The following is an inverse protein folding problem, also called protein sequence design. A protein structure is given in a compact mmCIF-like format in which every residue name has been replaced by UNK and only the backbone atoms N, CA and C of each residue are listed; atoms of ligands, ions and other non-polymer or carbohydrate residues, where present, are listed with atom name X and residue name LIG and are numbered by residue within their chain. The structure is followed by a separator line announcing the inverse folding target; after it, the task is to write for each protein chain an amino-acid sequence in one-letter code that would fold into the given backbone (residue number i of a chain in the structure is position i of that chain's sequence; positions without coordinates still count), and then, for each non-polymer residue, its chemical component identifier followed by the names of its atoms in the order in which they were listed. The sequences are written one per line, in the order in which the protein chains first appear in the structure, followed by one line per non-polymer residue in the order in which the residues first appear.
data_IF_620024761528
#
_entry.id   IF_620024761528
#
_cell.length_a   1.000
_cell.length_b   1.000
_cell.length_c   1.000
_cell.angle_alpha   90.00
_cell.angle_beta   90.00
_cell.angle_gamma   90.00
#
_symmetry.space_group_name_H-M   'P 1'
#
loop_
_entity.id
_entity.type
_entity.pdbx_description
1 polymer ?
#
# COMPACT_ATOMS: atom_id res chain seq x y z
N UNK A 1 24.05 9.61 -11.10
CA UNK A 1 23.15 10.12 -10.00
C UNK A 1 22.05 8.98 -9.98
N UNK A 2 22.02 8.33 -8.90
CA UNK A 2 20.93 7.22 -9.24
C UNK A 2 19.68 8.10 -8.30
N UNK A 3 18.62 7.85 -9.34
CA UNK A 3 17.13 8.83 -8.80
C UNK A 3 16.73 8.59 -8.33
N UNK A 4 16.45 9.20 -7.02
CA UNK A 4 15.54 8.39 -5.64
C UNK A 4 14.26 9.29 -6.19
N UNK A 5 13.02 7.87 -6.72
CA UNK A 5 11.77 8.00 -6.66
C UNK A 5 11.49 8.70 -4.92
N UNK A 6 10.50 9.63 -5.88
CA UNK A 6 9.46 10.42 -4.98
C UNK A 6 8.61 9.72 -4.35
N UNK A 7 7.67 10.09 -3.83
CA UNK A 7 6.04 9.45 -3.28
C UNK A 7 5.50 9.86 -4.61
N UNK A 8 5.27 10.78 -5.27
CA UNK A 8 4.41 11.42 -6.56
C UNK A 8 4.84 10.23 -7.75
N UNK A 9 6.09 9.72 -7.93
CA UNK A 9 6.24 8.79 -8.50
C UNK A 9 5.65 7.63 -8.48
N UNK A 10 5.45 7.37 -7.85
CA UNK A 10 4.21 5.93 -7.30
C UNK A 10 3.02 5.86 -7.60
N UNK A 11 2.59 7.26 -8.12
CA UNK A 11 0.74 7.24 -8.27
C UNK A 11 0.62 5.99 -9.64
N UNK A 12 1.11 6.31 -10.40
CA UNK A 12 1.02 5.83 -11.82
C UNK A 12 0.88 3.73 -11.30
N UNK A 13 1.38 3.40 -9.78
CA UNK A 13 1.35 2.60 -9.68
C UNK A 13 -0.47 2.09 -8.84
N UNK A 14 -0.92 3.16 -8.16
CA UNK A 14 -2.22 2.99 -7.68
C UNK A 14 -3.02 2.40 -8.05
N UNK A 15 -2.99 2.30 -9.45
CA UNK A 15 -4.38 1.11 -10.22
C UNK A 15 -4.04 -0.22 -9.62
N UNK A 16 -2.23 -0.69 -9.68
CA UNK A 16 -2.06 -1.49 -9.77
C UNK A 16 -2.08 -2.30 -8.27
N UNK A 17 -1.84 -1.29 -7.61
CA UNK A 17 -1.91 -1.85 -5.69
C UNK A 17 -3.90 -2.15 -5.59
N UNK A 18 -4.67 -1.66 -6.25
CA UNK A 18 -6.39 -1.46 -6.31
C UNK A 18 -6.44 -2.57 -6.89
N UNK A 19 -5.70 -3.14 -8.01
CA UNK A 19 -6.36 -4.52 -8.98
C UNK A 19 -5.56 -5.98 -7.70
N UNK A 20 -4.44 -5.54 -7.09
CA UNK A 20 -3.87 -6.74 -5.66
C UNK A 20 -4.88 -7.08 -4.69
N UNK A 21 -6.18 -6.09 -4.70
CA UNK A 21 -7.30 -6.15 -3.72
C UNK A 21 -8.01 -6.82 -4.49
N UNK A 22 -8.18 -6.85 -5.79
CA UNK A 22 -9.22 -7.44 -6.10
C UNK A 22 -10.20 -8.87 -5.41
N UNK A 23 -9.73 -9.58 -4.87
CA UNK A 23 -10.08 -10.84 -4.32
C UNK A 23 -10.90 -10.45 -2.69
N UNK A 24 -10.63 -9.22 -2.52
CA UNK A 24 -11.11 -8.23 -1.55
C UNK A 24 -12.07 -7.31 -1.71
N UNK A 25 -13.00 -7.33 -2.01
CA UNK A 25 -13.93 -5.78 -2.35
C UNK A 25 -13.81 -5.13 -1.17
N UNK A 26 -14.50 -5.74 -0.33
CA UNK A 26 -14.40 -4.67 1.11
C UNK A 26 -12.74 -4.12 0.94
N UNK A 27 -11.89 -4.38 1.28
CA UNK A 27 -10.58 -4.11 1.15
C UNK A 27 -10.08 -3.34 0.28
N UNK A 28 -10.38 -3.29 -1.16
CA UNK A 28 -10.37 -2.56 -2.28
C UNK A 28 -10.38 -1.41 -2.19
N UNK A 29 -12.07 -1.88 -1.64
CA UNK A 29 -13.21 -0.35 -1.78
C UNK A 29 -12.51 0.78 -0.68
N UNK A 30 -12.24 0.23 0.11
CA UNK A 30 -11.45 1.07 1.74
C UNK A 30 -10.33 1.70 1.08
N UNK A 31 -9.82 1.10 0.31
CA UNK A 31 -8.49 1.65 -0.33
C UNK A 31 -8.53 2.52 -1.35
N UNK A 32 -9.17 2.62 -2.02
CA UNK A 32 -9.76 3.13 -3.10
C UNK A 32 -10.88 4.42 -2.32
N UNK A 33 -11.14 4.55 -1.74
CA UNK A 33 -11.66 5.54 -0.77
C UNK A 33 -10.41 6.61 0.22
N UNK A 34 -9.68 6.26 0.64
CA UNK A 34 -8.25 6.60 0.55
C UNK A 34 -7.76 8.25 -0.25
N UNK A 35 -7.06 8.79 0.25
CA UNK A 35 -6.72 10.06 0.16
C UNK A 35 -5.60 9.87 -0.90
N UNK A 36 -5.14 10.53 -1.48
CA UNK A 36 -4.50 9.59 -2.73
C UNK A 36 -2.67 10.17 -2.19
N UNK A 37 -2.52 10.78 -1.17
CA UNK A 37 -1.80 10.52 -0.53
C UNK A 37 -1.16 9.58 0.44
N UNK A 38 -2.32 8.62 1.05
CA UNK A 38 -1.89 7.33 1.47
C UNK A 38 -2.22 6.08 0.14
N UNK A 39 -2.96 6.40 -0.48
CA UNK A 39 -2.71 5.49 -1.74
C UNK A 39 -1.33 5.40 -1.97
N UNK A 40 -0.93 6.16 -2.43
CA UNK A 40 0.74 6.87 -2.86
C UNK A 40 1.89 5.86 -1.87
N UNK A 41 1.83 6.04 -0.66
CA UNK A 41 2.39 5.46 0.65
C UNK A 41 2.80 3.50 0.40
N UNK A 42 0.94 3.41 -0.03
CA UNK A 42 0.99 1.77 -0.28
C UNK A 42 2.23 1.82 -1.08
N UNK A 43 1.39 1.99 -2.58
CA UNK A 43 2.61 1.90 -3.82
C UNK A 43 3.95 2.20 -3.25
N UNK A 44 4.12 2.96 -3.14
CA UNK A 44 5.73 3.17 -2.40
C UNK A 44 6.03 1.75 -1.35
N UNK A 45 5.39 1.39 -0.35
CA UNK A 45 5.56 0.36 -0.02
C UNK A 45 5.53 -0.87 -0.81
N UNK A 46 4.64 -1.30 -1.44
CA UNK A 46 5.06 -2.32 -2.19
C UNK A 46 5.56 -2.20 -3.29
N UNK A 47 5.70 -1.31 -4.47
CA UNK A 47 6.45 -1.04 -5.47
C UNK A 47 7.63 -0.57 -5.43
N UNK A 48 8.09 -0.04 -4.49
CA UNK A 48 9.41 -0.13 -3.67
C UNK A 48 10.34 -0.95 -3.52
N UNK A 49 9.89 -2.30 -3.26
CA UNK A 49 10.27 -3.33 -2.56
C UNK A 49 10.98 -3.97 -4.08
N UNK A 50 12.81 -3.81 -4.34
CA UNK A 50 12.85 -4.93 -5.25
C UNK A 50 13.13 -6.45 -5.35
N UNK A 51 12.99 -6.84 -3.94
CA UNK A 51 13.02 -8.34 -3.93
C UNK A 51 11.45 -8.90 -4.05
N UNK A 52 10.44 -9.95 -5.18
CA UNK A 52 9.52 -10.14 -4.95
C UNK A 52 9.14 -10.96 -3.99
N UNK A 53 9.76 -11.77 -2.68
CA UNK A 53 9.53 -12.43 -1.75
C UNK A 53 8.74 -10.86 -0.47
N UNK A 54 10.13 -9.82 -0.81
CA UNK A 54 9.58 -8.69 -0.16
C UNK A 54 8.63 -7.96 -0.42
N UNK A 55 8.25 -7.84 -1.72
CA UNK A 55 6.68 -7.44 -2.25
C UNK A 55 5.48 -8.55 -1.86
N UNK A 56 5.19 -9.84 -2.00
CA UNK A 56 4.63 -10.44 -1.28
C UNK A 56 4.46 -10.42 0.36
N UNK A 57 5.80 -9.82 1.07
CA UNK A 57 5.33 -9.86 2.30
C UNK A 57 4.31 -8.17 2.27
N UNK A 58 5.00 -7.15 1.71
CA UNK A 58 4.71 -6.27 1.74
C UNK A 58 2.89 -6.19 1.30
N UNK A 59 2.55 -7.07 0.42
CA UNK A 59 1.24 -7.12 0.39
C UNK A 59 0.60 -7.56 1.29
N UNK A 60 0.75 -8.82 1.66
CA UNK A 60 0.24 -9.38 2.77
C UNK A 60 -0.10 -8.35 3.96
N UNK A 61 0.83 -7.67 4.03
CA UNK A 61 1.19 -6.83 4.98
C UNK A 61 -0.20 -5.72 5.17
N UNK A 62 -0.46 -5.06 3.76
CA UNK A 62 -1.14 -3.93 3.48
C UNK A 62 -2.68 -4.93 3.53
N UNK A 63 -2.80 -6.04 3.03
CA UNK A 63 -4.04 -6.21 3.42
C UNK A 63 -4.50 -6.58 4.44
N UNK A 64 -4.01 -7.21 5.15
CA UNK A 64 -4.34 -7.04 6.50
C UNK A 64 -4.61 -5.97 7.59
N UNK A 65 -3.47 -4.82 7.26
CA UNK A 65 -3.80 -3.47 7.91
C UNK A 65 -4.97 -2.60 7.37
N UNK A 66 -5.43 -2.49 5.87
CA UNK A 66 -6.63 -2.23 5.47
C UNK A 66 -7.34 -3.22 5.92
N UNK A 67 -7.53 -4.20 6.12
CA UNK A 67 -9.19 -4.85 5.90
C UNK A 67 -9.70 -5.06 8.35
N UNK A 68 -7.89 -4.48 8.57
CA UNK A 68 -8.13 -4.30 10.28
C UNK A 68 -8.61 -2.44 9.83
N UNK A 69 -8.94 -2.23 8.73
CA UNK A 69 -9.31 -0.39 9.23
C UNK A 69 -8.10 0.90 9.14
N UNK A 70 -7.47 0.72 9.21
CA UNK A 70 -6.32 1.34 9.40
C UNK A 70 -5.71 1.89 7.68
N UNK A 71 -5.58 2.88 7.67
CA UNK A 71 -5.23 4.05 6.64
C UNK A 71 -3.78 4.04 6.27
N UNK A 72 -3.05 3.63 7.20
CA UNK A 72 -1.52 3.57 6.96
C UNK A 72 -0.63 2.55 8.02
N UNK A 73 0.44 1.92 7.46
CA UNK A 73 1.03 1.25 8.49
C UNK A 73 1.70 1.63 10.03
N UNK A 74 1.73 2.87 9.54
CA UNK A 74 1.95 3.72 10.97
C UNK A 74 0.65 3.92 11.84
N UNK A 75 -0.18 3.87 11.01
CA UNK A 75 -1.84 4.15 12.15
C UNK A 75 -2.03 2.64 13.34
N UNK A 76 -1.67 1.43 12.65
CA UNK A 76 -1.90 0.58 12.54
C UNK A 76 -0.36 0.41 13.94
N UNK A 77 0.90 0.22 13.88
CA UNK A 77 1.45 0.13 14.66
C UNK A 77 1.43 1.12 16.20
N UNK A 78 0.83 1.98 15.77
CA UNK A 78 0.76 2.46 17.03
C UNK A 78 -0.78 2.17 18.43
N UNK A 79 -1.23 1.30 17.36
CA UNK A 79 -2.47 0.58 18.25
C UNK A 79 -1.76 -0.71 18.70
N UNK A 80 -0.74 -1.48 18.19
CA UNK A 80 -0.27 -2.55 18.80
C UNK A 80 0.26 -1.99 20.06
N UNK A 81 0.77 -1.38 20.18
CA UNK A 81 1.63 -0.88 21.67
C UNK A 81 0.73 -0.36 22.62
#
# INVERSE_FOLDING_TARGET
MVEKKTLADYEVDIPKVSELLSDTPATKKFFDELTPGYQREWARYVFGAKAEATKQRHIDDMRMILDAGYKSKRGYGQRAK
#
